data_IF_283018453360
#
_entry.id   IF_283018453360
#
_cell.length_a   1.000
_cell.length_b   1.000
_cell.length_c   1.000
_cell.angle_alpha   90.00
_cell.angle_beta   90.00
_cell.angle_gamma   90.00
#
_symmetry.space_group_name_H-M   'P 1'
#
loop_
_entity.id
_entity.type
_entity.pdbx_description
1 polymer ?
#
# COMPACT_ATOMS: atom_id res chain seq x y z
N UNK A 1 -5.89 9.44 -12.50
CA UNK A 1 -5.02 10.47 -12.70
C UNK A 1 -4.05 10.46 -11.88
N UNK A 2 -3.35 9.18 -11.88
CA UNK A 2 -2.73 8.41 -10.88
C UNK A 2 -0.63 7.86 -11.59
N UNK A 3 -0.56 7.77 -12.03
CA UNK A 3 0.84 7.52 -13.16
C UNK A 3 1.63 8.74 -12.35
N UNK A 4 1.66 10.08 -12.57
CA UNK A 4 2.38 11.10 -12.28
C UNK A 4 3.01 10.94 -10.87
N UNK A 5 2.29 10.52 -9.82
CA UNK A 5 2.58 10.81 -8.89
C UNK A 5 3.81 9.71 -7.83
N UNK A 6 3.10 8.55 -9.00
CA UNK A 6 4.27 7.24 -8.42
C UNK A 6 5.43 7.53 -9.07
N UNK A 7 5.63 8.03 -10.09
CA UNK A 7 7.21 8.52 -10.89
C UNK A 7 7.75 9.86 -10.28
N UNK A 8 7.39 10.49 -9.20
CA UNK A 8 8.01 11.38 -8.54
C UNK A 8 8.47 10.98 -7.66
N UNK A 9 8.04 9.99 -6.73
CA UNK A 9 8.41 9.32 -5.40
C UNK A 9 10.09 8.18 -5.30
N UNK A 10 9.92 7.69 -6.41
CA UNK A 10 10.65 6.64 -6.48
C UNK A 10 11.60 6.29 -8.09
N UNK A 11 10.77 7.23 -8.83
CA UNK A 11 11.31 7.04 -10.09
C UNK A 11 10.87 5.55 -10.95
N UNK A 12 10.25 5.10 -10.62
CA UNK A 12 9.70 4.01 -11.40
C UNK A 12 8.56 3.69 -12.16
N UNK A 13 8.13 3.30 -13.49
CA UNK A 13 7.23 3.01 -13.63
C UNK A 13 6.67 1.46 -13.80
N UNK A 14 5.21 1.03 -14.40
CA UNK A 14 5.10 0.00 -14.27
C UNK A 14 3.43 -0.26 -14.78
N UNK A 15 3.36 -1.64 -14.44
CA UNK A 15 1.78 -2.04 -14.84
C UNK A 15 1.05 -1.97 -13.56
N UNK A 16 0.07 -0.81 -13.11
CA UNK A 16 -0.91 -0.79 -12.04
C UNK A 16 -1.52 -2.18 -11.79
N UNK A 17 -1.73 -3.27 -11.05
CA UNK A 17 -2.21 -4.23 -10.41
C UNK A 17 -3.67 -3.92 -9.67
N UNK A 18 -4.00 -4.65 -8.51
CA UNK A 18 -5.01 -4.78 -7.74
C UNK A 18 -4.83 -3.97 -6.58
N UNK A 19 -6.30 -3.43 -6.48
CA UNK A 19 -5.61 -2.57 -5.31
C UNK A 19 -5.38 -3.54 -3.70
N UNK A 20 -4.76 -3.47 -2.77
CA UNK A 20 -4.31 -4.50 -1.98
C UNK A 20 -4.89 -3.91 -0.63
N UNK A 21 -5.45 -2.60 -0.54
CA UNK A 21 -6.55 -2.36 0.53
C UNK A 21 -6.40 -0.66 0.59
N UNK A 22 -7.84 -0.65 1.31
CA UNK A 22 -7.40 0.75 2.17
C UNK A 22 -7.35 1.22 3.67
N UNK A 23 -6.34 1.60 3.73
CA UNK A 23 -5.83 1.92 4.85
C UNK A 23 -5.96 3.19 5.17
N UNK A 24 -6.74 3.73 6.60
CA UNK A 24 -7.30 4.69 7.14
C UNK A 24 -6.59 5.20 8.28
N UNK A 25 -5.80 5.99 8.56
CA UNK A 25 -5.13 6.59 9.57
C UNK A 25 -5.77 7.54 10.45
N UNK A 26 -6.19 7.40 11.15
CA UNK A 26 -7.08 7.97 12.14
C UNK A 26 -6.77 9.27 12.83
N UNK A 27 -5.32 9.25 13.53
CA UNK A 27 -4.39 9.93 13.77
C UNK A 27 -4.35 11.53 12.79
N UNK A 28 -4.06 11.07 11.46
CA UNK A 28 -3.33 11.77 10.59
C UNK A 28 -4.86 11.89 9.43
N UNK A 29 -5.95 11.85 9.90
CA UNK A 29 -7.41 12.08 8.66
C UNK A 29 -7.33 11.76 7.97
N UNK A 30 -6.27 10.50 7.86
CA UNK A 30 -5.83 10.08 5.79
C UNK A 30 -6.07 8.89 6.02
N UNK A 31 -6.71 8.76 4.21
CA UNK A 31 -6.87 7.31 4.00
C UNK A 31 -5.82 7.17 2.69
N UNK A 32 -5.07 6.14 2.50
CA UNK A 32 -4.27 5.76 1.66
C UNK A 32 -4.98 4.33 0.95
N UNK A 33 -4.64 4.68 -0.29
CA UNK A 33 -5.04 3.65 -1.14
C UNK A 33 -3.61 2.51 -1.29
N UNK A 34 -3.99 1.79 -1.69
CA UNK A 34 -2.33 1.10 -2.02
C UNK A 34 -2.73 -0.76 -2.76
N UNK A 35 -1.73 0.07 -3.66
CA UNK A 35 -2.30 -0.67 -4.94
C UNK A 35 -0.97 -1.97 -5.20
N UNK A 36 -0.72 -3.18 -6.17
CA UNK A 36 0.21 -3.24 -6.38
C UNK A 36 0.84 -2.30 -7.92
N UNK A 37 2.14 -2.56 -7.74
CA UNK A 37 2.58 -2.42 -9.47
C UNK A 37 3.50 -2.93 -9.45
N UNK A 38 3.47 -3.46 -10.57
CA UNK A 38 4.79 -4.14 -11.31
C UNK A 38 5.42 -3.49 -12.11
N UNK A 39 6.87 -3.02 -12.06
CA UNK A 39 7.62 -2.29 -11.71
C UNK A 39 8.02 -3.05 -13.54
N UNK A 40 8.31 -1.93 -14.62
CA UNK A 40 8.91 -2.54 -15.95
C UNK A 40 9.62 -1.33 -16.50
N UNK A 41 9.92 -0.24 -15.60
CA UNK A 41 10.59 0.45 -15.52
C UNK A 41 11.89 1.22 -14.67
N UNK A 42 13.14 1.47 -14.49
CA UNK A 42 13.90 2.01 -13.01
C UNK A 42 14.77 3.35 -14.01
N UNK A 43 14.00 4.43 -13.18
CA UNK A 43 14.95 5.59 -13.52
C UNK A 43 15.87 5.74 -13.24
N UNK A 44 17.09 6.37 -13.69
CA UNK A 44 18.18 6.23 -13.13
C UNK A 44 18.13 7.55 -11.61
N UNK A 45 17.63 8.72 -12.74
CA UNK A 45 17.38 9.70 -11.81
C UNK A 45 15.73 10.41 -11.70
N UNK A 46 15.41 10.64 -10.87
CA UNK A 46 14.27 11.34 -10.00
C UNK A 46 14.04 12.48 -9.66
N UNK A 47 13.06 12.76 -9.73
CA UNK A 47 12.92 14.28 -8.86
C UNK A 47 13.19 14.32 -7.52
N UNK A 48 12.64 13.61 -6.68
CA UNK A 48 13.25 13.59 -5.25
C UNK A 48 14.47 12.93 -4.72
N UNK A 49 14.91 12.21 -6.09
CA UNK A 49 16.77 11.70 -5.67
C UNK A 49 17.34 13.30 -5.96
N UNK A 50 17.17 13.58 -7.04
CA UNK A 50 17.60 14.94 -7.80
C UNK A 50 17.45 16.45 -6.71
N UNK A 51 16.44 16.37 -6.28
CA UNK A 51 15.98 17.68 -5.16
C UNK A 51 16.95 17.25 -4.03
N UNK A 52 16.64 16.70 -3.13
CA UNK A 52 16.19 15.84 -1.74
C UNK A 52 17.62 14.70 -1.59
N UNK A 53 18.08 14.17 -2.59
CA UNK A 53 18.83 12.95 -2.53
C UNK A 53 18.40 11.69 -2.04
N UNK A 54 17.08 11.99 -2.14
CA UNK A 54 16.01 10.08 -1.65
C UNK A 54 16.94 9.13 -2.02
N UNK A 55 16.92 8.31 -1.67
CA UNK A 55 17.53 6.58 -1.76
C UNK A 55 16.29 5.91 -2.26
N UNK A 56 16.51 5.02 -3.02
CA UNK A 56 15.53 3.85 -3.00
C UNK A 56 16.35 2.52 -3.20
N UNK A 57 15.90 1.08 -2.44
CA UNK A 57 16.51 -0.16 -2.47
C UNK A 57 15.20 -1.10 -2.41
N UNK A 58 15.57 -2.42 -3.52
CA UNK A 58 14.86 -3.43 -3.34
C UNK A 58 14.90 -4.24 -2.07
N UNK A 59 13.93 -4.53 -1.28
CA UNK A 59 13.91 -5.43 -0.19
C UNK A 59 12.80 -6.96 -0.70
N UNK A 60 13.21 -7.79 0.14
CA UNK A 60 12.76 -9.34 0.41
C UNK A 60 10.82 -8.78 1.36
N UNK A 61 10.27 -9.10 0.59
CA UNK A 61 8.86 -8.84 1.75
C UNK A 61 9.26 -8.62 3.51
N UNK A 62 9.94 -9.85 3.73
CA UNK A 62 9.88 -9.72 5.63
C UNK A 62 10.72 -8.80 5.46
N UNK A 63 11.82 -8.48 4.84
CA UNK A 63 12.85 -7.43 4.91
C UNK A 63 12.38 -6.08 5.49
N UNK A 64 11.69 -5.90 4.15
CA UNK A 64 10.78 -4.81 4.26
C UNK A 64 10.07 -4.48 5.54
N UNK A 65 9.36 -5.24 5.73
CA UNK A 65 8.56 -5.16 7.18
C UNK A 65 9.24 -5.11 8.07
N UNK A 66 10.39 -5.35 8.85
CA UNK A 66 11.23 -5.24 9.24
C UNK A 66 12.09 -3.82 9.52
N UNK A 67 12.18 -3.49 8.68
CA UNK A 67 12.88 -2.04 8.47
C UNK A 67 11.58 -0.89 8.82
N UNK A 68 10.51 -1.43 8.11
CA UNK A 68 9.09 -0.07 8.21
C UNK A 68 8.69 -0.31 9.20
N UNK A 69 8.60 -1.32 10.23
CA UNK A 69 7.75 -1.41 11.56
C UNK A 69 8.47 -0.23 12.48
N UNK A 70 10.11 -0.04 12.58
CA UNK A 70 10.70 1.04 13.48
C UNK A 70 9.93 2.53 13.25
N UNK A 71 9.43 2.93 12.57
CA UNK A 71 9.36 4.18 11.58
C UNK A 71 8.40 4.28 10.87
N UNK A 72 7.73 3.77 9.85
CA UNK A 72 6.27 3.58 9.30
C UNK A 72 5.52 2.03 9.56
N UNK A 73 5.25 2.12 11.09
CA UNK A 73 4.14 0.81 11.48
C UNK A 73 3.15 0.51 10.50
N UNK A 74 2.47 1.58 9.76
CA UNK A 74 1.51 1.63 8.93
C UNK A 74 1.85 0.76 8.11
N UNK A 75 3.21 1.72 6.92
CA UNK A 75 3.40 0.88 5.94
C UNK A 75 3.68 -0.38 6.08
N UNK A 76 4.15 -1.03 7.23
CA UNK A 76 4.49 -2.68 7.14
C UNK A 76 3.29 -3.06 7.21
N UNK A 77 2.04 -3.00 7.83
CA UNK A 77 0.63 -3.54 7.29
C UNK A 77 0.33 -3.82 6.10
N UNK A 78 0.45 -3.52 5.10
CA UNK A 78 0.56 -3.20 3.82
C UNK A 78 0.60 -4.39 3.09
N UNK A 79 1.58 -5.27 3.44
CA UNK A 79 2.81 -6.22 3.72
C UNK A 79 1.55 -7.43 3.81
N UNK A 80 1.08 -7.57 5.18
CA UNK A 80 0.18 -8.39 5.75
C UNK A 80 -1.04 -8.25 4.97
N UNK A 81 -1.33 -7.59 4.81
CA UNK A 81 -3.21 -7.48 3.73
C UNK A 81 -2.58 -7.91 2.60
N UNK A 82 -1.21 -7.82 2.12
CA UNK A 82 -1.08 -8.31 0.74
C UNK A 82 -0.94 -9.98 0.89
N UNK A 83 -0.46 -10.75 2.11
CA UNK A 83 -0.40 -11.79 2.08
C UNK A 83 -1.89 -12.05 2.37
N UNK A 84 -2.57 -11.90 3.16
CA UNK A 84 -4.18 -12.30 3.30
C UNK A 84 -5.25 -12.25 2.13
N UNK A 85 -4.96 -11.07 1.26
CA UNK A 85 -6.12 -10.85 -0.37
C UNK A 85 -5.07 -11.68 -1.10
N UNK A 86 -3.80 -12.33 -0.96
CA UNK A 86 -3.90 -13.78 -2.04
C UNK A 86 -4.64 -15.06 -1.42
N UNK A 87 -5.12 -15.12 -0.87
CA UNK A 87 -6.00 -16.01 0.19
C UNK A 87 -7.54 -16.04 -0.36
N UNK A 88 -7.77 -14.67 -0.05
CA UNK A 88 -9.26 -14.41 -0.49
C UNK A 88 -9.17 -14.24 -2.25
N UNK A 89 -9.43 -15.24 -2.85
CA UNK A 89 -9.77 -15.01 -4.34
C UNK A 89 -10.64 -13.86 -4.80
N UNK A 90 -11.66 -13.76 -4.04
CA UNK A 90 -13.21 -12.83 -4.08
C UNK A 90 -13.34 -11.04 -4.49
N UNK A 91 -11.95 -10.70 -4.81
CA UNK A 91 -11.71 -9.34 -5.24
C UNK A 91 -12.41 -8.46 -4.37
N UNK A 92 -12.40 -8.89 -3.38
CA UNK A 92 -13.29 -7.74 -1.95
C UNK A 92 -12.82 -6.75 -1.42
N UNK A 93 -12.22 -5.35 -1.66
CA UNK A 93 -10.93 -4.67 -0.90
C UNK A 93 -11.17 -4.42 0.56
N UNK A 94 -9.97 -5.10 1.01
CA UNK A 94 -9.81 -4.66 2.42
C UNK A 94 -9.68 -3.64 3.01
N UNK A 95 -10.66 -3.28 4.07
CA UNK A 95 -10.42 -1.80 4.79
C UNK A 95 -10.16 -2.50 6.07
N UNK A 96 -8.78 -1.37 5.99
CA UNK A 96 -7.88 -1.10 7.67
C UNK A 96 -8.28 -0.05 7.68
N UNK A 97 -8.35 -0.18 9.45
CA UNK A 97 -8.83 0.85 10.24
C UNK A 97 -7.74 0.96 11.17
N UNK A 98 -6.89 1.60 11.35
CA UNK A 98 -5.94 2.30 12.46
C UNK A 98 -5.76 3.19 13.34
N UNK A 99 -6.11 2.82 14.90
CA UNK A 99 -5.85 4.17 15.68
C UNK A 99 -6.03 3.28 16.97
N UNK A 100 -5.29 4.35 17.77
CA UNK A 100 -5.16 4.02 19.25
C UNK A 100 -4.65 2.86 19.77
N UNK A 101 -4.87 1.54 19.22
CA UNK A 101 -3.99 0.30 19.78
C UNK A 101 -3.48 -0.56 18.64
N UNK A 102 -1.47 -0.25 18.74
CA UNK A 102 -1.05 -1.02 17.33
C UNK A 102 -1.63 -2.16 16.52
N UNK A 103 -2.85 -2.87 16.71
CA UNK A 103 -3.29 -3.94 15.55
C UNK A 103 -4.84 -3.63 14.55
N UNK A 104 -3.88 -3.44 13.62
CA UNK A 104 -4.52 -3.11 12.23
C UNK A 104 -5.90 -4.25 12.41
N UNK A 105 -7.11 -3.54 12.08
CA UNK A 105 -8.24 -4.13 12.35
C UNK A 105 -8.80 -4.29 10.76
N UNK A 106 -8.61 -5.44 10.21
CA UNK A 106 -9.30 -5.33 8.42
C UNK A 106 -10.65 -5.30 9.11
N UNK A 107 -11.37 -4.89 8.07
CA UNK A 107 -12.55 -5.31 7.68
C UNK A 107 -13.27 -5.43 6.00
N UNK A 108 -13.67 -6.56 6.16
CA UNK A 108 -14.10 -6.98 4.74
C UNK A 108 -15.12 -6.16 4.31
N UNK A 109 -14.92 -5.54 3.55
CA UNK A 109 -16.58 -4.68 3.12
C UNK A 109 -17.08 -5.67 2.26
N UNK A 110 -18.16 -6.12 2.84
CA UNK A 110 -19.53 -6.04 2.29
C UNK A 110 -20.19 -5.75 1.57
N UNK A 111 -19.88 -4.95 1.05
CA UNK A 111 -21.17 -4.24 0.14
C UNK A 111 -21.40 -5.47 -0.73
N UNK A 112 -21.51 -6.62 -0.19
CA UNK A 112 -22.82 -7.69 -0.72
C UNK A 112 -23.97 -6.99 -0.82
N UNK A 113 -24.39 -6.87 -2.05
CA UNK A 113 -25.70 -7.12 -2.80
C UNK A 113 -26.73 -7.83 -2.13
N UNK A 114 -27.22 -7.76 -0.99
CA UNK A 114 -28.32 -8.97 -0.70
C UNK A 114 -29.88 -7.17 0.18
N UNK A 115 -30.65 -7.85 -1.15
CA UNK A 115 -31.48 -7.10 -1.34
C UNK A 115 -32.26 -7.70 -2.36
N UNK A 116 -32.17 -8.73 -2.55
CA UNK A 116 -33.89 -9.67 -3.63
C UNK A 116 -34.10 -10.16 -2.44
N UNK A 117 -35.67 -9.21 -2.54
CA UNK A 117 -36.81 -9.94 -2.07
C UNK A 117 -37.99 -8.79 -2.88
#
# INVERSE_FOLDING_TARGET
RTAEEECLHAGVKGTLGRLVGIFENRDRKHRTYVYVLIVTEVLEDWEDSVNIGRKREWFKIEDAIEVLQCHKPVQATYFEALQEGCLNSNGTPLVATIGGDLSPTYSINQSSVSDIR
#
